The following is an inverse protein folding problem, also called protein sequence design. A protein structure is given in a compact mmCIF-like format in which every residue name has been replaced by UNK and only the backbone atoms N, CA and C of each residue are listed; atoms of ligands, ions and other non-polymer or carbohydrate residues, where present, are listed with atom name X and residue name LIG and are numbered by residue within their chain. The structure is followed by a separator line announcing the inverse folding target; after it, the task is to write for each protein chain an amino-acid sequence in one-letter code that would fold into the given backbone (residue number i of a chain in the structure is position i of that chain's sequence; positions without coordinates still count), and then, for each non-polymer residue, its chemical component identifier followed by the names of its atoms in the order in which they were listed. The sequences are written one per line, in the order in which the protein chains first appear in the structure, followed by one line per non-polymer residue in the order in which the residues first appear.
data_IF_771641166491
#
_entry.id   IF_771641166491
#
_cell.length_a   1.000
_cell.length_b   1.000
_cell.length_c   1.000
_cell.angle_alpha   90.00
_cell.angle_beta   90.00
_cell.angle_gamma   90.00
#
_symmetry.space_group_name_H-M   'P 1'
#
loop_
_entity.id
_entity.type
_entity.pdbx_description
1 polymer ?
#
# COMPACT_ATOMS: atom_id res chain seq x y z
N UNK A 1 -39.74 -35.08 -28.36
CA UNK A 1 -39.32 -34.57 -26.64
C UNK A 1 -38.31 -34.04 -26.83
N UNK A 2 -38.38 -32.52 -26.91
CA UNK A 2 -37.14 -31.58 -27.27
C UNK A 2 -36.99 -31.80 -25.56
N UNK A 3 -35.44 -31.66 -25.99
CA UNK A 3 -34.58 -31.55 -24.37
C UNK A 3 -34.19 -29.62 -24.52
N UNK A 4 -34.52 -29.07 -23.26
CA UNK A 4 -34.21 -28.04 -23.47
C UNK A 4 -32.63 -28.23 -22.55
N UNK A 5 -31.53 -27.86 -23.20
CA UNK A 5 -30.11 -27.43 -22.78
C UNK A 5 -30.65 -26.02 -22.28
N UNK A 6 -30.54 -25.94 -20.65
CA UNK A 6 -30.46 -24.60 -20.07
C UNK A 6 -29.13 -25.08 -19.90
N UNK A 7 -28.15 -23.66 -20.06
CA UNK A 7 -27.07 -23.08 -20.28
C UNK A 7 -27.44 -22.22 -18.76
N UNK A 8 -26.78 -23.04 -17.93
CA UNK A 8 -26.03 -22.41 -16.43
C UNK A 8 -25.27 -21.35 -16.77
N UNK A 9 -25.24 -20.15 -16.84
CA UNK A 9 -24.61 -18.86 -16.64
C UNK A 9 -24.18 -18.71 -15.32
N UNK A 10 -22.94 -19.07 -15.45
CA UNK A 10 -22.27 -19.12 -14.26
C UNK A 10 -22.39 -17.32 -14.04
N UNK A 11 -22.36 -17.15 -12.85
CA UNK A 11 -23.03 -15.34 -12.64
C UNK A 11 -21.14 -15.01 -12.38
N UNK A 12 -21.35 -14.12 -13.51
CA UNK A 12 -20.65 -13.01 -13.31
C UNK A 12 -19.79 -12.29 -12.03
N UNK A 13 -18.67 -12.67 -11.96
CA UNK A 13 -17.27 -12.03 -11.80
C UNK A 13 -17.72 -11.34 -9.55
N UNK A 14 -17.60 -12.38 -9.18
CA UNK A 14 -17.31 -11.96 -7.50
C UNK A 14 -16.23 -11.16 -7.64
N UNK A 15 -16.62 -9.98 -7.56
CA UNK A 15 -15.91 -8.57 -6.85
C UNK A 15 -15.36 -9.08 -5.39
N UNK A 16 -13.95 -9.58 -5.55
CA UNK A 16 -13.13 -9.69 -4.09
C UNK A 16 -13.95 -8.35 -3.29
N UNK A 17 -14.42 -8.67 -2.49
CA UNK A 17 -14.50 -7.80 -0.71
C UNK A 17 -13.93 -6.72 -0.66
N UNK A 18 -14.07 -5.19 -0.87
CA UNK A 18 -13.48 -4.31 -0.32
C UNK A 18 -12.78 -4.39 0.94
N UNK A 19 -11.36 -5.09 1.65
CA UNK A 19 -11.36 -4.66 2.85
C UNK A 19 -10.46 -3.56 3.16
N UNK A 20 -10.23 -2.29 2.63
CA UNK A 20 -9.97 -1.64 3.00
C UNK A 20 -9.02 -0.73 2.21
N UNK A 21 -8.20 0.03 2.40
CA UNK A 21 -7.21 1.17 2.19
C UNK A 21 -5.91 0.82 2.58
N UNK A 22 -4.85 0.10 1.32
CA UNK A 22 -3.71 0.20 1.43
C UNK A 22 -2.81 1.59 1.91
N UNK A 23 -2.00 1.56 2.49
CA UNK A 23 -1.15 2.88 2.39
C UNK A 23 0.52 2.84 2.32
N UNK A 24 1.02 3.19 1.42
CA UNK A 24 2.45 2.91 1.21
C UNK A 24 3.35 4.01 1.70
N UNK A 25 4.83 3.26 1.43
CA UNK A 25 5.98 4.34 2.23
C UNK A 25 5.84 5.50 2.07
N UNK A 26 5.24 5.93 0.75
CA UNK A 26 5.59 7.14 0.68
C UNK A 26 4.42 8.19 1.05
N UNK A 27 3.40 7.62 1.49
CA UNK A 27 1.98 7.83 2.26
C UNK A 27 2.44 7.71 3.51
N UNK A 28 2.71 6.69 4.41
CA UNK A 28 2.99 6.35 5.48
C UNK A 28 3.92 7.50 5.99
N UNK A 29 4.95 7.51 5.45
CA UNK A 29 6.13 8.78 5.66
C UNK A 29 5.47 10.08 5.93
N UNK A 30 4.82 10.37 5.55
CA UNK A 30 4.28 11.51 5.38
C UNK A 30 3.28 11.84 7.17
N UNK A 31 3.02 10.71 7.75
CA UNK A 31 2.26 10.69 8.75
C UNK A 31 3.04 11.30 9.59
N UNK A 32 4.74 10.85 9.65
CA UNK A 32 5.66 10.99 10.87
C UNK A 32 6.97 12.37 10.14
N UNK A 33 6.77 12.68 9.11
CA UNK A 33 7.78 13.81 8.45
C UNK A 33 6.78 14.50 7.83
N UNK A 34 6.35 15.88 8.33
CA UNK A 34 5.37 16.82 7.51
C UNK A 34 6.05 17.32 6.53
N UNK A 35 4.73 17.34 5.58
CA UNK A 35 5.25 17.43 3.93
C UNK A 35 3.88 18.20 3.54
N UNK A 36 3.58 18.86 2.52
CA UNK A 36 2.15 19.76 2.07
C UNK A 36 1.28 19.12 2.31
N UNK A 37 0.65 17.72 1.98
CA UNK A 37 0.16 16.72 2.03
C UNK A 37 -0.35 16.42 3.53
N UNK A 38 0.56 16.06 4.53
CA UNK A 38 0.28 15.45 5.80
C UNK A 38 -0.86 16.18 6.29
N UNK A 39 -1.16 17.58 6.67
CA UNK A 39 -2.84 17.15 7.35
C UNK A 39 -4.03 17.18 6.40
N UNK A 40 -3.87 17.24 5.55
CA UNK A 40 -5.14 15.95 4.40
C UNK A 40 -5.23 14.92 4.59
N UNK A 41 -3.43 14.48 4.80
CA UNK A 41 -3.73 12.73 4.75
C UNK A 41 -4.01 12.69 6.03
N UNK A 42 -3.42 13.26 7.47
CA UNK A 42 -4.56 12.72 8.99
C UNK A 42 -5.64 13.37 8.90
N UNK A 43 -5.88 13.92 8.07
CA UNK A 43 -7.46 14.18 8.01
C UNK A 43 -9.01 12.87 7.34
N UNK A 44 -8.24 12.67 6.58
CA UNK A 44 -8.49 11.35 6.01
C UNK A 44 -8.34 10.14 6.74
N UNK A 45 -7.63 10.05 7.11
CA UNK A 45 -7.43 8.73 7.92
C UNK A 45 -7.86 8.54 9.26
N UNK A 46 -8.32 10.11 9.85
CA UNK A 46 -8.62 9.90 11.19
C UNK A 46 -10.23 9.60 11.92
N UNK A 47 -10.37 8.08 12.25
CA UNK A 47 -11.69 7.39 13.02
C UNK A 47 -11.73 6.46 11.89
N UNK A 48 -10.72 5.85 10.65
CA UNK A 48 -10.79 4.77 10.18
C UNK A 48 -10.44 3.66 10.84
N UNK A 49 -10.95 2.79 10.58
CA UNK A 49 -10.71 1.12 10.60
C UNK A 49 -10.74 0.03 9.47
N UNK A 50 -10.08 0.38 8.21
CA UNK A 50 -9.86 -0.27 7.31
C UNK A 50 -8.35 0.39 6.32
N UNK A 51 -7.61 0.17 7.45
CA UNK A 51 -6.15 1.12 6.80
C UNK A 51 -5.38 -0.05 7.38
N UNK A 52 -4.81 -0.42 5.79
CA UNK A 52 -3.48 -1.28 5.89
C UNK A 52 -2.50 -1.00 5.77
N UNK A 53 -1.08 -2.01 6.18
CA UNK A 53 -0.22 -1.23 6.15
C UNK A 53 0.62 -2.10 5.93
N UNK A 54 2.13 -2.46 5.35
CA UNK A 54 3.34 -4.15 5.68
C UNK A 54 4.24 -3.42 6.43
N UNK A 55 5.12 -4.71 6.45
CA UNK A 55 6.26 -4.13 7.29
C UNK A 55 7.04 -3.64 6.31
N UNK A 56 7.18 -3.89 5.05
CA UNK A 56 7.75 -2.95 3.87
C UNK A 56 7.61 -2.24 3.54
N UNK A 57 6.28 -1.39 4.09
CA UNK A 57 6.11 0.06 3.97
C UNK A 57 7.03 1.06 5.60
N UNK A 58 6.82 0.07 6.56
CA UNK A 58 7.50 0.59 8.32
C UNK A 58 8.85 0.38 7.85
N UNK A 59 9.73 -0.49 7.34
CA UNK A 59 11.25 -0.55 6.65
C UNK A 59 11.42 0.34 6.05
N UNK A 60 10.71 0.84 4.82
CA UNK A 60 11.12 1.82 3.86
C UNK A 60 10.63 3.22 4.66
N UNK A 61 10.14 3.42 5.48
CA UNK A 61 9.97 4.91 6.12
C UNK A 61 10.76 4.66 7.06
N UNK A 62 11.66 3.62 7.78
CA UNK A 62 12.56 3.96 8.36
C UNK A 62 13.82 4.02 8.09
N UNK A 63 13.87 3.57 6.57
CA UNK A 63 15.04 4.10 5.90
C UNK A 63 14.71 5.24 4.92
N UNK A 64 13.96 6.09 5.12
CA UNK A 64 13.98 7.16 4.79
C UNK A 64 14.28 7.75 5.95
N UNK A 65 14.21 7.83 7.06
CA UNK A 65 14.37 8.63 8.52
C UNK A 65 15.90 8.59 8.25
N UNK A 66 16.55 6.90 8.14
CA UNK A 66 17.59 7.41 8.17
C UNK A 66 18.85 7.69 7.32
N UNK A 67 17.83 8.25 6.05
CA UNK A 67 18.38 9.14 4.94
C UNK A 67 18.78 10.00 5.29
N UNK A 68 17.64 10.77 6.01
CA UNK A 68 17.13 12.16 5.84
C UNK A 68 18.66 12.78 7.66
N UNK A 69 18.72 11.59 8.50
CA UNK A 69 19.73 11.53 9.01
C UNK A 69 21.27 11.73 8.70
N UNK A 70 21.33 10.98 7.97
CA UNK A 70 23.18 10.55 6.72
C UNK A 70 23.18 12.25 6.59
N UNK A 71 22.32 12.75 5.21
CA UNK A 71 22.14 13.76 4.98
C UNK A 71 22.17 15.36 6.36
N UNK A 72 21.84 15.18 7.24
CA UNK A 72 21.81 16.14 8.41
C UNK A 72 20.48 16.92 8.59
N UNK A 73 19.49 16.83 7.35
CA UNK A 73 18.08 17.27 7.59
C UNK A 73 17.37 16.43 9.24
N UNK A 74 17.74 15.43 9.93
CA UNK A 74 17.11 15.03 11.29
C UNK A 74 18.49 15.14 11.82
N UNK A 75 18.41 15.39 13.43
CA UNK A 75 19.09 15.09 14.25
C UNK A 75 18.76 13.34 15.01
N UNK A 76 19.73 13.18 15.33
CA UNK A 76 19.65 11.98 16.10
C UNK A 76 18.44 11.78 17.08
N UNK A 77 18.14 12.56 18.12
CA UNK A 77 16.96 12.46 18.52
C UNK A 77 15.74 12.19 18.08
N UNK A 78 15.91 13.25 17.17
CA UNK A 78 14.27 13.08 16.56
C UNK A 78 14.13 11.72 15.46
N UNK A 79 15.32 11.50 14.98
CA UNK A 79 15.34 9.97 14.47
C UNK A 79 14.65 9.11 14.68
N UNK A 80 15.23 9.10 16.17
CA UNK A 80 14.52 7.95 17.20
C UNK A 80 13.05 8.34 17.46
N UNK A 81 13.03 9.47 17.91
CA UNK A 81 11.31 9.99 17.74
C UNK A 81 10.56 9.12 17.04
N UNK A 82 11.02 9.77 16.00
CA UNK A 82 10.28 9.40 14.75
C UNK A 82 10.07 7.85 14.78
N UNK A 83 11.15 6.94 14.55
CA UNK A 83 11.21 5.24 14.48
C UNK A 83 10.52 4.71 15.89
N UNK A 84 10.47 5.26 16.90
CA UNK A 84 9.41 4.69 18.20
C UNK A 84 8.12 5.29 17.75
N UNK A 85 7.73 6.79 17.04
CA UNK A 85 6.33 6.40 16.97
C UNK A 85 6.17 5.45 15.69
N UNK A 86 6.59 5.38 14.85
CA UNK A 86 6.28 4.38 13.71
C UNK A 86 6.30 2.96 14.07
N UNK A 87 6.94 2.68 14.67
CA UNK A 87 6.81 1.39 15.27
C UNK A 87 5.91 1.01 16.94
N UNK A 88 5.35 1.83 17.52
CA UNK A 88 3.97 2.03 18.04
C UNK A 88 2.99 2.15 17.36
N UNK A 89 2.46 2.82 16.51
CA UNK A 89 1.63 3.06 15.74
C UNK A 89 1.22 1.83 15.12
N UNK A 90 2.41 0.95 14.38
CA UNK A 90 2.10 0.11 13.48
C UNK A 90 2.22 -1.14 14.68
N UNK A 91 2.36 -0.92 15.56
CA UNK A 91 1.69 -2.14 16.64
C UNK A 91 0.60 -2.16 17.54
N UNK A 92 0.05 -0.60 17.42
CA UNK A 92 -1.29 -0.11 18.15
C UNK A 92 -2.57 -1.14 18.04
N UNK A 93 -2.64 -1.48 16.62
CA UNK A 93 -3.78 -2.13 16.09
C UNK A 93 -4.67 -1.36 15.38
N UNK A 94 -4.47 0.01 15.43
CA UNK A 94 -4.80 0.91 14.52
C UNK A 94 -4.89 0.56 12.98
N UNK A 95 -3.88 -0.30 12.43
CA UNK A 95 -3.83 -0.71 10.82
C UNK A 95 -3.41 -2.22 11.03
N UNK A 96 -4.29 -2.97 10.06
CA UNK A 96 -4.26 -4.08 9.80
C UNK A 96 -3.15 -4.42 9.10
N UNK A 97 -1.79 -5.27 9.60
CA UNK A 97 -0.60 -5.50 9.12
C UNK A 97 -0.42 -6.56 7.51
N UNK A 98 0.24 -6.64 6.78
CA UNK A 98 0.27 -7.41 5.67
C UNK A 98 2.10 -7.55 5.85
N UNK A 99 1.82 -8.95 5.68
CA UNK A 99 3.31 -9.83 5.51
C UNK A 99 3.30 -9.89 4.13
N UNK A 100 4.92 -9.81 4.04
CA UNK A 100 5.55 -10.30 2.64
C UNK A 100 5.93 -12.15 2.76
N UNK A 101 4.73 -12.56 1.94
CA UNK A 101 4.58 -14.03 1.75
C UNK A 101 5.29 -14.47 0.65
N UNK A 102 5.44 -15.72 0.57
CA UNK A 102 6.02 -16.55 -0.48
C UNK A 102 5.43 -16.13 -1.77
N UNK A 103 3.42 -15.80 -1.58
CA UNK A 103 2.47 -15.33 -2.10
C UNK A 103 2.57 -14.48 -3.05
N UNK A 104 3.10 -13.44 -1.91
CA UNK A 104 2.92 -12.15 -2.61
C UNK A 104 4.32 -11.20 -3.39
N UNK A 105 5.53 -12.53 -3.54
CA UNK A 105 6.71 -12.22 -3.93
C UNK A 105 6.46 -12.59 -5.18
N UNK A 106 5.14 -13.99 -5.54
CA UNK A 106 5.18 -14.66 -7.08
C UNK A 106 4.10 -13.39 -7.62
N UNK A 107 3.15 -12.71 -6.88
CA UNK A 107 2.49 -12.03 -7.43
C UNK A 107 3.07 -11.11 -8.07
N UNK A 108 4.31 -10.23 -7.29
CA UNK A 108 4.95 -9.34 -7.73
C UNK A 108 5.96 -9.63 -8.95
N UNK A 109 6.29 -10.77 -8.94
CA UNK A 109 7.48 -11.25 -10.15
C UNK A 109 6.47 -10.86 -11.37
N UNK A 110 5.02 -11.72 -11.75
CA UNK A 110 4.30 -11.39 -12.49
C UNK A 110 3.77 -10.61 -12.50
N UNK A 111 3.77 -9.44 -11.95
CA UNK A 111 3.38 -8.02 -12.01
C UNK A 111 4.51 -7.09 -12.80
N UNK A 112 5.74 -7.41 -12.22
CA UNK A 112 6.97 -7.12 -13.16
C UNK A 112 7.11 -7.43 -14.80
N UNK A 113 6.79 -8.50 -14.74
CA UNK A 113 6.74 -9.00 -16.01
C UNK A 113 5.48 -8.61 -17.31
N UNK A 114 4.19 -8.54 -16.45
CA UNK A 114 3.03 -8.16 -16.98
C UNK A 114 3.15 -6.68 -17.59
N UNK A 115 3.88 -5.94 -16.93
CA UNK A 115 3.52 -4.15 -16.93
C UNK A 115 4.82 -3.75 -17.94
N UNK A 116 4.29 -3.51 -19.02
CA UNK A 116 5.57 -3.09 -19.82
C UNK A 116 4.94 -1.91 -20.24
N UNK A 117 3.54 -1.17 -19.82
CA UNK A 117 3.73 0.16 -20.25
C UNK A 117 4.19 1.13 -19.09
N UNK A 118 4.50 0.92 -17.92
CA UNK A 118 5.35 1.27 -17.08
C UNK A 118 6.59 0.95 -16.67
N UNK A 119 7.52 1.77 -16.22
CA UNK A 119 8.91 1.29 -15.85
C UNK A 119 8.91 0.98 -14.11
N UNK A 120 8.02 -0.39 -13.52
CA UNK A 120 7.50 -0.67 -12.33
C UNK A 120 8.62 -1.05 -11.99
N UNK A 121 8.81 -0.36 -10.85
CA UNK A 121 10.18 -1.25 -9.76
C UNK A 121 10.26 -2.04 -9.02
N UNK A 122 10.91 -2.93 -8.30
CA UNK A 122 10.36 -3.89 -7.51
C UNK A 122 9.75 -3.72 -6.12
N UNK A 123 10.16 -2.74 -5.77
CA UNK A 123 9.54 -2.71 -4.66
C UNK A 123 7.87 -1.84 -4.70
N UNK A 124 7.61 -1.01 -5.76
CA UNK A 124 6.35 -0.82 -6.08
C UNK A 124 5.28 -2.13 -6.65
N UNK A 125 5.95 -3.13 -7.28
CA UNK A 125 5.21 -4.48 -7.68
C UNK A 125 5.07 -4.83 -6.27
N UNK A 126 5.74 -5.02 -4.91
CA UNK A 126 5.67 -5.82 -3.76
C UNK A 126 4.49 -4.98 -3.14
N UNK A 127 4.70 -3.47 -3.16
CA UNK A 127 3.64 -2.61 -2.32
C UNK A 127 2.02 -3.22 -3.25
N UNK A 128 1.89 -3.30 -4.93
CA UNK A 128 0.73 -3.71 -5.52
C UNK A 128 -0.09 -5.16 -4.79
N UNK A 129 1.29 -6.11 -5.52
CA UNK A 129 0.70 -7.43 -4.66
C UNK A 129 0.30 -7.26 -2.85
N UNK A 130 0.84 -6.75 -2.03
CA UNK A 130 0.61 -6.52 -0.70
C UNK A 130 -1.13 -6.15 -0.61
N UNK A 131 -0.96 -5.24 -1.21
CA UNK A 131 -2.55 -4.30 -1.76
C UNK A 131 -3.45 -5.80 -1.81
N UNK A 132 -3.03 -6.12 -3.43
CA UNK A 132 -3.93 -7.41 -3.27
C UNK A 132 -4.41 -8.50 -2.73
N UNK A 133 -3.21 -8.80 -2.15
CA UNK A 133 -3.17 -10.13 -1.15
C UNK A 133 -4.36 -9.81 0.17
N UNK A 134 -3.88 -8.25 0.66
CA UNK A 134 -4.75 -8.22 1.39
C UNK A 134 -6.09 -7.60 1.82
N UNK A 135 -6.67 -8.00 0.37
CA UNK A 135 -8.00 -7.43 -0.25
C UNK A 135 -8.36 -5.99 -0.51
N UNK A 136 -7.21 -4.88 -0.22
CA UNK A 136 -7.74 -3.55 -0.56
C UNK A 136 -7.92 -3.53 -1.97
N UNK A 137 -8.86 -2.46 -2.19
CA UNK A 137 -9.82 -2.31 -3.33
C UNK A 137 -8.91 -0.77 -3.66
N UNK A 138 -8.24 -0.09 -2.61
CA UNK A 138 -8.07 1.19 -2.84
C UNK A 138 -6.48 1.32 -2.42
N UNK A 139 -5.67 2.45 -2.54
CA UNK A 139 -4.33 2.58 -2.25
C UNK A 139 -3.84 4.57 -2.20
N UNK A 140 -3.49 4.58 -1.19
CA UNK A 140 -2.79 5.91 -1.16
C UNK A 140 -1.67 5.95 -1.59
N UNK A 141 -0.97 6.38 -2.28
CA UNK A 141 0.44 7.06 -2.45
C UNK A 141 0.91 8.22 -2.95
N UNK A 142 1.79 8.78 -2.77
CA UNK A 142 2.85 10.07 -3.28
C UNK A 142 3.62 9.72 -4.65
N UNK A 143 3.97 8.18 -4.69
CA UNK A 143 4.68 8.51 -5.33
C UNK A 143 3.59 8.08 -6.92
N UNK A 144 4.11 8.64 -8.64
CA UNK A 144 3.01 9.10 -9.16
C UNK A 144 3.04 7.83 -10.22
N UNK A 145 4.63 7.13 -9.86
CA UNK A 145 4.75 5.69 -10.86
C UNK A 145 4.05 4.67 -10.48
N UNK A 146 4.02 4.67 -8.83
CA UNK A 146 3.17 3.30 -7.94
C UNK A 146 1.50 3.89 -8.46
N UNK A 147 1.43 4.91 -8.50
CA UNK A 147 -0.20 5.51 -8.50
C UNK A 147 -0.35 4.74 -10.02
N UNK A 148 0.18 5.18 -11.44
CA UNK A 148 -0.18 4.54 -12.43
C UNK A 148 -0.23 3.61 -12.54
N UNK A 149 1.16 2.66 -11.73
CA UNK A 149 1.19 1.00 -11.82
C UNK A 149 -0.10 0.55 -11.19
N UNK A 150 -0.89 0.99 -9.86
CA UNK A 150 -1.73 0.46 -9.07
C UNK A 150 -3.08 0.30 -9.41
N UNK A 151 -3.39 1.98 -10.43
CA UNK A 151 -4.27 1.75 -11.27
C UNK A 151 -4.47 0.56 -12.52
N UNK A 152 -3.66 0.90 -13.26
CA UNK A 152 -2.98 -0.32 -14.23
C UNK A 152 -3.46 -2.01 -14.05
N UNK A 153 -3.72 -2.41 -12.03
CA UNK A 153 -3.87 -3.35 -12.18
C UNK A 153 -4.91 -3.25 -11.14
N UNK A 154 -5.94 -2.53 -11.15
CA UNK A 154 -7.33 -2.46 -10.45
C UNK A 154 -7.78 -1.97 -9.09
N UNK A 155 -6.51 -1.31 -8.48
CA UNK A 155 -6.60 -0.19 -7.72
C UNK A 155 -6.95 1.08 -7.84
N UNK A 156 -7.88 1.81 -6.97
CA UNK A 156 -8.55 3.00 -6.75
C UNK A 156 -7.76 3.54 -5.95
N UNK A 157 -6.93 4.81 -6.62
CA UNK A 157 -6.07 5.35 -6.36
C UNK A 157 -6.48 6.41 -5.72
N UNK A 158 -6.43 6.84 -4.10
CA UNK A 158 -7.20 7.28 -3.35
C UNK A 158 -6.70 8.96 -3.48
N UNK A 159 -7.17 10.42 -3.83
CA UNK A 159 -6.61 11.62 -3.84
C UNK A 159 -6.72 12.21 -2.68
N UNK A 160 -5.57 12.72 -2.42
CA UNK A 160 -5.87 13.48 -0.77
C UNK A 160 -5.42 14.95 -0.78
#
# INVERSE_FOLDING_TARGET
MAVKNESEELPADSAKPDLGIYIDSSAMAKLYVPETESERLDHFLRGRHDLMISELSVTEVISAVARRRREGALGAKQANQIRGAVLSDAGSGSFRRLDLTPVVHREAERLLLSTESIPLRTLDALHIALADSGGARRVITFDGRMAAAAALHGLQVVEI
#
